data_IF_990667032571
#
_entry.id   IF_990667032571
#
_cell.length_a   1.000
_cell.length_b   1.000
_cell.length_c   1.000
_cell.angle_alpha   90.00
_cell.angle_beta   90.00
_cell.angle_gamma   90.00
#
_symmetry.space_group_name_H-M   'P 1'
#
loop_
_entity.id
_entity.type
_entity.pdbx_description
1 polymer ?
#
# COMPACT_ATOMS: atom_id res chain seq x y z
N UNK A 1 -45.19 -8.75 -43.82
CA UNK A 1 -44.71 -9.13 -42.60
C UNK A 1 -43.23 -10.23 -42.08
N UNK A 2 -42.10 -9.36 -41.99
CA UNK A 2 -40.64 -10.24 -41.86
C UNK A 2 -40.99 -10.00 -40.77
N UNK A 3 -40.75 -11.37 -40.01
CA UNK A 3 -39.97 -11.70 -38.37
C UNK A 3 -38.65 -11.60 -38.51
N UNK A 4 -38.36 -10.75 -37.29
CA UNK A 4 -36.54 -10.97 -37.07
C UNK A 4 -36.29 -12.37 -36.57
N UNK A 5 -35.09 -12.64 -36.87
CA UNK A 5 -34.75 -13.72 -35.79
C UNK A 5 -34.53 -13.59 -34.49
N UNK A 6 -34.83 -14.70 -33.67
CA UNK A 6 -34.51 -14.07 -32.20
C UNK A 6 -32.78 -14.19 -32.07
N UNK A 7 -32.20 -13.59 -31.69
CA UNK A 7 -30.97 -13.75 -30.80
C UNK A 7 -30.66 -14.43 -29.57
N UNK A 8 -30.33 -15.58 -30.04
CA UNK A 8 -30.32 -16.16 -28.42
C UNK A 8 -28.96 -15.94 -27.61
N UNK A 9 -29.00 -15.24 -26.65
CA UNK A 9 -28.02 -14.59 -25.82
C UNK A 9 -27.17 -15.58 -25.25
N UNK A 10 -25.74 -15.69 -25.43
CA UNK A 10 -25.02 -16.68 -24.55
C UNK A 10 -25.57 -16.30 -23.23
N UNK A 11 -24.94 -17.36 -22.35
CA UNK A 11 -24.94 -17.31 -20.86
C UNK A 11 -23.79 -16.50 -20.39
N UNK A 12 -24.38 -15.74 -19.30
CA UNK A 12 -23.38 -14.59 -18.74
C UNK A 12 -22.02 -15.56 -18.25
N UNK A 13 -20.92 -14.83 -18.79
CA UNK A 13 -19.62 -16.07 -17.87
C UNK A 13 -19.77 -15.48 -16.62
N UNK A 14 -19.24 -16.43 -15.30
CA UNK A 14 -19.41 -16.46 -14.51
C UNK A 14 -18.50 -15.42 -13.48
N UNK A 15 -19.36 -14.82 -12.79
CA UNK A 15 -18.71 -13.50 -12.24
C UNK A 15 -17.11 -13.48 -11.86
N UNK A 16 -16.30 -12.60 -12.51
CA UNK A 16 -14.92 -12.30 -11.99
C UNK A 16 -15.23 -11.86 -10.65
N UNK A 17 -14.51 -12.79 -9.64
CA UNK A 17 -14.55 -13.23 -8.28
C UNK A 17 -13.91 -11.59 -8.02
N UNK A 18 -14.78 -10.51 -7.10
CA UNK A 18 -13.77 -9.50 -6.25
C UNK A 18 -13.27 -10.12 -5.94
N UNK A 19 -11.76 -9.14 -6.01
CA UNK A 19 -10.63 -9.59 -5.32
C UNK A 19 -11.30 -9.72 -3.84
N UNK A 20 -10.54 -11.30 -2.72
CA UNK A 20 -11.00 -11.60 -2.18
C UNK A 20 -10.63 -10.16 -0.59
N UNK A 21 -11.16 -9.84 0.11
CA UNK A 21 -10.83 -8.39 0.93
C UNK A 21 -9.85 -9.54 1.88
N UNK A 22 -8.46 -8.79 1.94
CA UNK A 22 -7.49 -9.05 2.97
C UNK A 22 -8.03 -9.86 4.32
N UNK A 23 -7.80 -10.88 4.50
CA UNK A 23 -8.21 -11.17 6.11
C UNK A 23 -7.09 -9.94 7.05
N UNK A 24 -6.73 -9.26 6.48
CA UNK A 24 -5.58 -8.77 7.52
C UNK A 24 -6.12 -7.46 7.78
N UNK A 25 -6.13 -6.58 9.11
CA UNK A 25 -6.92 -5.24 9.50
C UNK A 25 -6.21 -4.27 8.77
N UNK A 26 -6.38 -4.00 7.83
CA UNK A 26 -5.82 -2.80 7.40
C UNK A 26 -6.05 -1.37 8.10
N UNK A 27 -5.17 -0.58 7.99
CA UNK A 27 -5.41 0.29 8.65
C UNK A 27 -6.35 1.12 8.25
N UNK A 28 -6.91 2.17 9.57
CA UNK A 28 -8.00 2.78 9.02
C UNK A 28 -7.48 3.89 8.31
N UNK A 29 -8.93 4.60 7.21
CA UNK A 29 -8.40 5.45 6.83
C UNK A 29 -7.52 7.23 7.47
N UNK A 30 -7.22 8.04 7.32
CA UNK A 30 -6.64 8.78 8.36
C UNK A 30 -7.74 10.00 8.29
N UNK A 31 -7.91 10.29 9.05
CA UNK A 31 -9.10 11.66 8.83
C UNK A 31 -8.91 12.89 9.08
N UNK A 32 -7.37 13.02 9.61
CA UNK A 32 -6.92 14.38 9.83
C UNK A 32 -5.43 14.25 9.23
N UNK A 33 -4.90 15.71 8.96
CA UNK A 33 -3.62 15.51 8.74
C UNK A 33 -2.62 15.15 9.65
N UNK A 34 -2.34 15.29 11.21
CA UNK A 34 -1.93 14.21 12.05
C UNK A 34 -2.30 13.13 11.92
N UNK A 35 -3.05 12.67 11.66
CA UNK A 35 -3.21 10.84 11.81
C UNK A 35 -2.23 10.27 10.49
N UNK A 36 -1.87 11.43 9.40
CA UNK A 36 -0.89 10.83 8.46
C UNK A 36 0.57 10.86 9.32
N UNK A 37 1.05 11.32 9.75
CA UNK A 37 2.20 11.50 11.02
C UNK A 37 3.17 11.72 9.86
N UNK A 38 2.57 12.46 8.92
CA UNK A 38 3.59 13.49 7.99
C UNK A 38 3.12 15.18 8.19
N UNK A 39 3.99 16.19 7.98
CA UNK A 39 3.94 17.23 8.25
C UNK A 39 3.29 17.67 7.01
N UNK A 40 2.47 19.25 7.24
CA UNK A 40 1.71 19.88 6.29
C UNK A 40 2.52 20.44 5.34
N UNK A 41 4.09 20.83 5.31
CA UNK A 41 5.38 21.04 4.57
C UNK A 41 5.28 19.79 3.88
N UNK A 42 5.63 18.77 4.60
CA UNK A 42 6.48 17.10 3.63
C UNK A 42 5.21 17.39 2.57
N UNK A 43 3.43 17.13 2.88
CA UNK A 43 2.65 16.80 1.69
C UNK A 43 2.06 18.10 1.03
N UNK A 44 2.81 19.55 1.56
CA UNK A 44 2.52 20.63 0.41
C UNK A 44 3.53 19.93 -0.57
N UNK A 45 4.98 20.12 -0.15
CA UNK A 45 6.12 19.60 -1.37
C UNK A 45 5.98 18.82 -2.07
N UNK A 46 5.02 17.57 -1.55
CA UNK A 46 4.82 16.40 -2.40
C UNK A 46 3.78 16.51 -3.30
N UNK A 47 2.45 17.40 -2.95
CA UNK A 47 1.86 17.93 -3.62
C UNK A 47 2.20 18.91 -5.07
N UNK A 48 2.76 19.72 -4.33
CA UNK A 48 3.36 20.77 -5.65
C UNK A 48 4.73 19.92 -6.89
N UNK A 49 4.95 19.45 -5.95
CA UNK A 49 5.85 18.33 -7.15
C UNK A 49 5.31 17.22 -7.78
N UNK A 50 3.66 16.92 -7.58
CA UNK A 50 3.03 16.27 -8.20
C UNK A 50 2.47 17.27 -9.09
N UNK A 51 1.96 18.03 -9.00
CA UNK A 51 1.42 19.60 -9.90
C UNK A 51 2.29 20.10 -11.07
N UNK A 52 3.67 19.88 -10.43
CA UNK A 52 5.05 20.62 -11.40
C UNK A 52 4.57 19.26 -12.72
N UNK A 53 5.02 18.22 -12.43
CA UNK A 53 5.25 16.38 -13.15
C UNK A 53 3.91 17.21 -14.09
N UNK A 54 2.84 16.73 -13.57
CA UNK A 54 1.15 17.39 -14.13
C UNK A 54 0.73 18.31 -14.75
N UNK A 55 1.46 19.47 -14.31
CA UNK A 55 0.80 21.26 -15.28
C UNK A 55 -0.39 21.03 -14.60
N UNK A 56 -1.58 20.93 -14.21
CA UNK A 56 -2.64 20.70 -13.80
C UNK A 56 -3.77 19.88 -13.46
N UNK A 57 -3.99 19.84 -12.29
CA UNK A 57 -4.98 18.42 -11.60
C UNK A 57 -6.38 18.95 -10.62
N UNK A 58 -7.18 18.67 -11.13
CA UNK A 58 -8.48 18.34 -10.24
C UNK A 58 -7.93 17.72 -8.92
N UNK A 59 -8.69 18.32 -7.72
CA UNK A 59 -8.66 17.70 -6.17
C UNK A 59 -8.75 16.41 -5.83
N UNK A 60 -9.52 15.65 -6.99
CA UNK A 60 -9.76 14.36 -7.03
C UNK A 60 -8.41 13.34 -7.64
N UNK A 61 -7.85 13.47 -8.80
CA UNK A 61 -6.44 13.44 -9.28
C UNK A 61 -5.17 13.74 -8.17
N UNK A 62 -5.39 14.75 -7.08
CA UNK A 62 -4.10 15.20 -6.30
C UNK A 62 -4.51 13.98 -5.07
N UNK A 63 -5.90 13.74 -4.98
CA UNK A 63 -5.76 13.25 -3.40
C UNK A 63 -5.27 11.57 -3.66
N UNK A 64 -6.05 10.99 -5.08
CA UNK A 64 -5.81 9.82 -5.60
C UNK A 64 -4.15 9.79 -5.97
N UNK A 65 -3.40 10.55 -6.55
CA UNK A 65 -2.19 10.62 -6.39
C UNK A 65 -1.36 10.96 -5.99
N UNK A 66 -1.85 11.37 -4.47
CA UNK A 66 -0.92 11.36 -2.95
C UNK A 66 -1.51 10.28 -2.89
N UNK A 67 -2.78 8.98 -2.80
CA UNK A 67 -3.20 8.06 -2.09
C UNK A 67 -3.47 8.33 -0.64
N UNK A 68 -3.77 9.90 -0.76
CA UNK A 68 -4.99 10.90 0.65
C UNK A 68 -6.24 10.78 0.60
N UNK A 69 -7.19 11.23 1.27
CA UNK A 69 -8.18 11.18 1.16
C UNK A 69 -9.00 12.62 1.07
N UNK A 70 -9.41 12.77 0.19
CA UNK A 70 -10.17 14.26 -0.43
C UNK A 70 -9.49 15.30 1.08
N UNK A 71 -10.95 15.26 1.56
CA UNK A 71 -11.48 15.75 2.71
C UNK A 71 -10.71 15.76 4.15
N UNK A 72 -10.49 16.81 4.57
CA UNK A 72 -9.40 17.44 6.07
C UNK A 72 -8.54 17.33 5.10
N UNK A 73 -7.58 16.41 4.66
CA UNK A 73 -6.41 16.39 4.40
C UNK A 73 -6.10 17.14 3.57
N UNK A 74 -6.31 16.77 1.62
CA UNK A 74 -5.73 17.22 0.54
C UNK A 74 -6.61 18.43 0.68
N UNK A 75 -7.67 18.76 1.04
CA UNK A 75 -7.87 19.67 1.05
C UNK A 75 -7.09 21.04 1.64
N UNK A 76 -6.70 20.55 2.85
CA UNK A 76 -5.76 21.47 3.92
C UNK A 76 -4.78 21.84 3.07
N UNK A 77 -3.98 20.69 2.67
CA UNK A 77 -2.50 20.99 2.09
C UNK A 77 -2.87 21.81 0.49
N UNK A 78 -3.84 21.84 -0.15
CA UNK A 78 -4.26 23.10 -1.41
C UNK A 78 -4.36 23.90 -1.10
N UNK A 79 -5.39 24.20 -0.17
CA UNK A 79 -5.75 25.72 0.70
C UNK A 79 -4.54 26.35 1.04
N UNK A 80 -3.49 25.56 1.96
CA UNK A 80 -2.06 26.08 2.21
C UNK A 80 -1.31 26.23 0.71
N UNK A 81 -1.48 25.29 -0.32
CA UNK A 81 -0.35 25.80 -1.03
C UNK A 81 -1.27 27.18 -2.06
N UNK A 82 -2.62 27.44 -2.33
CA UNK A 82 -3.02 28.77 -2.47
C UNK A 82 -3.23 29.66 -2.12
N UNK A 83 -2.62 30.19 -0.82
CA UNK A 83 -2.50 30.83 0.33
C UNK A 83 -1.37 31.34 0.27
N UNK A 84 -0.48 30.39 0.02
CA UNK A 84 1.28 31.03 0.19
C UNK A 84 1.47 31.58 -1.68
N UNK A 85 0.47 31.36 -2.71
CA UNK A 85 0.35 31.77 -3.90
C UNK A 85 1.37 30.86 -4.11
N UNK A 86 1.56 29.40 -4.27
CA UNK A 86 2.12 28.54 -5.75
C UNK A 86 0.81 27.78 -6.19
N UNK A 87 -0.30 27.79 -6.17
CA UNK A 87 -0.67 27.34 -7.00
C UNK A 87 -1.90 28.42 -7.27
N UNK A 88 -2.94 28.38 -8.43
CA UNK A 88 -4.35 28.73 -8.66
C UNK A 88 -5.31 28.44 -9.10
N UNK A 89 -6.32 28.33 -9.01
CA UNK A 89 -7.41 27.43 -9.35
C UNK A 89 -8.14 28.13 -10.62
N UNK A 90 -7.87 27.50 -11.65
CA UNK A 90 -8.69 27.63 -13.08
C UNK A 90 -9.91 26.75 -13.37
N UNK A 91 -10.69 27.24 -13.93
CA UNK A 91 -11.83 26.79 -13.92
C UNK A 91 -13.41 27.43 -13.25
N UNK A 92 -14.27 28.03 -13.42
CA UNK A 92 -15.41 28.45 -12.73
C UNK A 92 -16.23 29.51 -13.73
N UNK A 93 -16.74 29.40 -14.67
CA UNK A 93 -17.73 29.94 -15.39
C UNK A 93 -18.60 29.22 -15.13
N UNK A 94 -19.73 28.95 -14.33
CA UNK A 94 -20.72 27.99 -13.90
C UNK A 94 -20.92 27.40 -12.58
N UNK A 95 -22.24 26.87 -12.05
CA UNK A 95 -22.64 26.46 -10.67
C UNK A 95 -21.76 25.72 -9.81
N UNK A 96 -20.98 24.94 -10.63
CA UNK A 96 -20.47 23.62 -10.16
C UNK A 96 -19.28 23.21 -10.16
N UNK A 97 -18.65 23.31 -8.91
CA UNK A 97 -17.53 23.57 -8.33
C UNK A 97 -16.75 21.94 -8.97
N UNK A 98 -17.29 21.08 -9.42
CA UNK A 98 -16.49 19.89 -9.76
C UNK A 98 -15.54 20.30 -10.91
N UNK A 99 -15.10 21.06 -11.33
CA UNK A 99 -14.62 21.47 -12.73
C UNK A 99 -12.97 22.36 -12.30
N UNK A 100 -13.00 22.80 -11.08
CA UNK A 100 -11.77 23.45 -10.27
C UNK A 100 -10.53 22.51 -10.65
N UNK A 101 -9.59 23.69 -11.11
CA UNK A 101 -8.41 22.98 -11.67
C UNK A 101 -7.50 23.56 -11.09
N UNK A 102 -6.55 23.00 -9.82
CA UNK A 102 -5.54 23.64 -9.44
C UNK A 102 -3.99 23.42 -10.69
N UNK A 103 -3.37 24.80 -10.89
CA UNK A 103 -2.55 24.79 -12.02
C UNK A 103 -1.66 25.59 -11.09
N UNK A 104 -0.24 24.71 -11.36
CA UNK A 104 0.97 25.56 -10.50
C UNK A 104 1.52 27.29 -11.22
N UNK A 105 2.24 27.92 -10.60
CA UNK A 105 2.59 28.80 -11.60
C UNK A 105 3.85 28.95 -11.07
N UNK A 106 4.57 30.36 -11.78
CA UNK A 106 6.02 30.26 -12.02
C UNK A 106 7.04 30.49 -10.10
N UNK A 107 6.36 30.58 -9.17
CA UNK A 107 7.26 30.67 -7.91
C UNK A 107 6.39 28.99 -6.99
N UNK A 108 5.27 28.57 -7.63
CA UNK A 108 5.35 27.23 -7.44
C UNK A 108 6.13 26.28 -7.99
N UNK A 109 6.05 26.13 -9.14
CA UNK A 109 7.30 25.86 -9.99
C UNK A 109 8.72 25.68 -8.87
N UNK A 110 9.20 27.08 -9.45
CA UNK A 110 10.58 27.26 -8.29
C UNK A 110 10.43 26.46 -7.37
N UNK A 111 9.66 26.29 -6.54
CA UNK A 111 9.42 25.97 -5.11
C UNK A 111 9.40 24.27 -5.45
N UNK A 112 9.23 23.88 -5.90
CA UNK A 112 8.94 22.49 -6.51
C UNK A 112 10.14 21.86 -7.26
N UNK A 113 10.93 22.74 -7.86
CA UNK A 113 12.40 22.45 -8.13
C UNK A 113 13.14 22.12 -6.70
N UNK A 114 12.95 23.13 -5.96
CA UNK A 114 13.69 23.22 -4.70
C UNK A 114 13.78 21.88 -3.82
N UNK A 115 12.22 21.43 -3.93
CA UNK A 115 11.73 20.38 -3.27
C UNK A 115 12.43 18.56 -3.88
N UNK A 116 11.95 19.19 -5.00
CA UNK A 116 12.98 17.98 -5.86
C UNK A 116 14.32 17.82 -6.11
N UNK A 117 14.64 18.97 -5.55
CA UNK A 117 16.67 18.70 -5.55
C UNK A 117 16.70 17.92 -4.00
N UNK A 118 16.35 18.13 -3.13
CA UNK A 118 16.36 17.24 -1.70
C UNK A 118 15.47 16.35 -1.56
N UNK A 119 14.54 16.03 -2.54
CA UNK A 119 13.92 14.29 -2.72
C UNK A 119 13.21 14.54 -3.85
N UNK A 120 13.88 13.60 -4.70
CA UNK A 120 13.34 13.17 -5.83
C UNK A 120 11.97 12.32 -5.84
N UNK A 121 11.67 11.56 -5.04
CA UNK A 121 10.48 10.97 -4.00
C UNK A 121 9.32 11.85 -5.19
N UNK A 122 7.92 11.69 -5.79
CA UNK A 122 7.00 11.33 -6.23
C UNK A 122 5.68 10.47 -6.22
N UNK A 123 4.60 10.33 -5.47
CA UNK A 123 4.09 9.04 -5.40
C UNK A 123 2.97 9.27 -4.56
N UNK A 124 2.69 8.55 -3.89
CA UNK A 124 1.74 8.01 -2.58
C UNK A 124 2.60 8.21 -1.57
N UNK A 125 1.68 8.89 -0.86
CA UNK A 125 2.34 10.02 0.74
C UNK A 125 2.74 8.50 1.59
N UNK A 126 3.92 8.47 1.90
CA UNK A 126 4.48 7.86 2.29
C UNK A 126 4.21 7.12 3.89
N UNK A 127 4.78 6.40 4.59
CA UNK A 127 4.11 5.98 6.07
C UNK A 127 4.93 6.93 7.06
N UNK A 128 5.46 7.19 7.70
CA UNK A 128 6.39 7.08 8.95
C UNK A 128 6.79 5.89 9.28
N UNK A 129 8.02 6.38 9.41
CA UNK A 129 8.94 4.60 9.59
C UNK A 129 8.35 3.90 11.04
N UNK A 130 8.19 4.83 11.84
CA UNK A 130 7.69 4.12 13.52
C UNK A 130 6.13 3.66 13.67
N UNK A 131 5.52 4.62 12.56
CA UNK A 131 3.88 3.97 12.81
C UNK A 131 3.92 2.73 11.70
N UNK A 132 4.58 2.75 10.41
CA UNK A 132 5.06 1.60 9.87
C UNK A 132 5.40 0.08 11.02
N UNK A 133 6.39 0.51 11.79
CA UNK A 133 6.71 -0.51 12.94
C UNK A 133 5.77 -1.18 13.81
N UNK A 134 4.76 0.02 14.38
CA UNK A 134 3.95 -0.17 15.11
C UNK A 134 2.73 -1.06 14.16
N UNK A 135 2.28 -0.73 13.10
CA UNK A 135 1.51 -1.58 12.18
C UNK A 135 2.33 -3.06 11.90
N UNK A 136 3.36 -3.42 11.86
CA UNK A 136 3.94 -4.56 11.90
C UNK A 136 3.69 -5.38 12.92
N UNK A 137 4.11 -4.90 14.33
CA UNK A 137 4.25 -5.48 15.50
C UNK A 137 2.83 -6.35 15.90
N UNK A 138 1.55 -5.19 15.15
CA UNK A 138 -0.03 -5.36 15.59
C UNK A 138 -0.29 -6.45 14.62
N UNK A 139 0.19 -7.16 13.27
CA UNK A 139 0.27 -8.19 12.41
C UNK A 139 1.37 -9.42 12.67
N UNK A 140 1.35 -8.73 13.60
CA UNK A 140 2.62 -10.35 14.52
C UNK A 140 2.31 -11.94 13.90
N UNK A 141 2.78 -12.31 13.33
CA UNK A 141 3.05 -14.07 13.34
C UNK A 141 2.87 -14.51 14.13
N UNK A 142 2.84 -13.87 15.50
CA UNK A 142 2.96 -15.21 17.20
C UNK A 142 1.79 -15.58 17.17
N UNK A 143 0.64 -15.35 16.62
CA UNK A 143 -0.53 -15.46 16.29
C UNK A 143 -0.96 -17.08 15.43
N UNK A 144 0.26 -17.52 14.54
CA UNK A 144 0.46 -18.45 13.79
C UNK A 144 0.43 -19.46 14.45
N UNK A 145 -1.29 -20.79 14.14
CA UNK A 145 -1.36 -21.23 14.75
C UNK A 145 -1.11 -22.71 13.87
N UNK A 146 0.04 -23.55 13.88
CA UNK A 146 0.17 -24.32 12.86
C UNK A 146 0.31 -25.89 13.39
N UNK A 147 -0.87 -26.83 13.17
CA UNK A 147 -1.36 -27.97 13.89
C UNK A 147 -0.19 -29.06 13.16
N UNK A 148 -0.22 -30.17 13.91
CA UNK A 148 0.40 -31.13 13.45
C UNK A 148 -0.20 -31.54 12.54
N UNK A 149 -1.32 -31.90 12.16
CA UNK A 149 -1.97 -32.29 10.66
C UNK A 149 -1.78 -31.42 9.43
N UNK A 150 -1.59 -29.97 10.10
CA UNK A 150 -0.98 -29.00 8.79
C UNK A 150 0.46 -29.59 8.22
N UNK A 151 0.98 -29.74 9.35
CA UNK A 151 2.60 -30.38 8.97
C UNK A 151 2.58 -31.51 8.45
N UNK A 152 1.80 -32.17 8.59
CA UNK A 152 1.38 -33.74 8.36
C UNK A 152 0.97 -33.59 6.81
N UNK A 153 0.06 -33.08 6.58
CA UNK A 153 -0.35 -32.41 4.95
C UNK A 153 0.91 -31.59 3.91
N UNK A 154 1.53 -30.73 4.53
CA UNK A 154 2.41 -30.04 3.86
C UNK A 154 4.14 -30.78 3.42
N UNK A 155 4.06 -31.40 4.15
CA UNK A 155 5.61 -32.20 4.09
C UNK A 155 4.88 -33.35 4.01
N UNK A 156 3.56 -34.10 3.22
CA UNK A 156 3.58 -35.32 2.79
C UNK A 156 3.95 -35.57 1.86
N UNK A 157 4.71 -34.52 0.52
CA UNK A 157 5.49 -35.09 -0.78
C UNK A 157 6.94 -35.29 -0.24
N UNK A 158 7.52 -34.96 1.06
CA UNK A 158 8.83 -34.99 1.70
C UNK A 158 9.18 -36.26 2.59
N UNK A 159 10.06 -37.01 2.44
CA UNK A 159 10.56 -37.92 3.64
C UNK A 159 11.16 -37.38 4.45
N UNK A 160 11.00 -37.31 5.68
CA UNK A 160 10.96 -36.54 6.73
C UNK A 160 10.87 -37.20 7.92
N UNK A 161 12.06 -37.74 8.96
CA UNK A 161 11.64 -38.18 9.80
C UNK A 161 10.91 -37.38 10.91
N UNK A 162 10.05 -38.62 11.96
CA UNK A 162 8.99 -38.14 12.12
C UNK A 162 9.15 -37.61 13.47
N UNK A 163 10.73 -37.43 14.01
CA UNK A 163 11.30 -36.84 15.01
C UNK A 163 11.31 -35.22 14.85
N UNK A 164 12.15 -34.99 13.75
CA UNK A 164 12.05 -33.79 12.40
C UNK A 164 10.61 -32.93 12.83
N UNK A 165 9.62 -34.29 12.41
CA UNK A 165 8.39 -32.95 12.16
C UNK A 165 8.13 -32.97 13.69
N UNK A 166 8.33 -33.68 14.32
CA UNK A 166 7.69 -33.68 15.88
C UNK A 166 8.43 -32.12 17.04
N UNK A 167 9.77 -31.63 16.12
CA UNK A 167 10.55 -30.47 16.73
C UNK A 167 9.89 -29.27 15.99
N UNK A 168 9.55 -29.59 14.33
CA UNK A 168 9.73 -28.21 13.48
C UNK A 168 8.00 -27.61 14.09
N UNK A 169 7.08 -28.19 14.58
CA UNK A 169 5.99 -27.60 14.95
C UNK A 169 5.86 -26.85 16.17
N UNK A 170 6.42 -27.26 17.57
CA UNK A 170 6.68 -26.16 18.22
C UNK A 170 7.77 -25.12 17.68
N UNK A 171 8.59 -25.09 16.77
CA UNK A 171 9.58 -24.41 16.44
C UNK A 171 8.72 -23.22 15.48
N UNK A 172 7.35 -23.24 14.52
CA UNK A 172 7.05 -22.68 13.97
C UNK A 172 6.44 -22.02 14.41
N UNK A 173 5.57 -22.33 15.43
CA UNK A 173 4.57 -21.88 16.16
C UNK A 173 5.17 -21.02 17.51
N UNK A 174 6.59 -20.94 17.42
CA UNK A 174 7.17 -20.49 18.22
C UNK A 174 7.48 -18.54 17.70
N UNK A 175 7.54 -18.43 16.43
CA UNK A 175 7.10 -17.22 15.84
C UNK A 175 8.62 -16.61 15.80
N UNK A 176 10.11 -17.45 16.26
CA UNK A 176 10.93 -17.04 16.49
C UNK A 176 11.71 -17.76 15.15
N UNK A 177 13.26 -16.92 15.06
CA UNK A 177 13.97 -17.29 13.81
C UNK A 177 14.19 -19.32 13.79
N UNK A 178 14.12 -20.07 13.11
CA UNK A 178 14.41 -21.59 12.73
C UNK A 178 15.96 -21.45 12.18
N UNK A 179 16.66 -21.82 12.40
CA UNK A 179 17.91 -22.22 11.79
C UNK A 179 18.42 -23.94 11.31
N UNK A 180 18.24 -24.26 10.04
CA UNK A 180 17.71 -25.24 9.59
C UNK A 180 19.36 -25.64 8.90
N UNK A 181 20.52 -26.57 9.68
CA UNK A 181 22.14 -26.99 9.61
C UNK A 181 22.02 -28.33 8.96
N UNK A 182 23.17 -28.79 8.71
CA UNK A 182 23.42 -29.94 8.00
C UNK A 182 24.07 -30.00 6.69
N UNK A 183 24.71 -31.15 5.92
CA UNK A 183 25.43 -31.37 4.87
C UNK A 183 24.69 -31.05 3.63
N UNK A 184 24.82 -30.62 2.75
CA UNK A 184 24.15 -30.33 1.68
C UNK A 184 23.54 -31.38 0.71
N UNK A 185 22.38 -31.17 0.20
CA UNK A 185 21.70 -32.03 -0.30
C UNK A 185 20.47 -33.20 0.62
N UNK A 186 20.32 -32.37 2.12
CA UNK A 186 19.07 -32.83 2.81
C UNK A 186 18.25 -32.06 2.92
N UNK A 187 17.52 -31.71 1.55
CA UNK A 187 16.65 -30.95 1.65
C UNK A 187 15.91 -29.35 2.50
N UNK A 188 17.21 -28.94 3.00
CA UNK A 188 17.06 -27.89 4.19
C UNK A 188 16.05 -26.52 3.44
N UNK A 189 16.60 -26.22 2.05
CA UNK A 189 16.00 -25.44 0.74
C UNK A 189 14.14 -25.75 1.50
N UNK A 190 13.52 -27.20 0.74
CA UNK A 190 12.72 -27.67 0.56
C UNK A 190 12.22 -27.18 1.92
N UNK A 191 12.74 -27.38 2.67
CA UNK A 191 11.83 -27.69 4.13
C UNK A 191 11.69 -26.08 4.80
N UNK A 192 12.52 -25.27 4.38
CA UNK A 192 11.71 -23.57 4.55
C UNK A 192 11.07 -23.48 3.74
N UNK A 193 11.33 -23.64 2.11
CA UNK A 193 10.14 -23.11 1.34
C UNK A 193 8.68 -23.94 1.56
N UNK A 194 8.71 -25.11 2.32
CA UNK A 194 7.14 -25.87 2.83
C UNK A 194 6.64 -25.49 4.23
N UNK A 195 7.69 -25.07 4.83
CA UNK A 195 7.57 -23.81 5.96
C UNK A 195 6.85 -22.56 5.84
N UNK A 196 7.48 -21.94 4.61
CA UNK A 196 7.09 -20.69 4.02
C UNK A 196 5.43 -20.94 3.21
N UNK A 197 5.05 -22.13 3.16
CA UNK A 197 3.47 -21.87 2.82
C UNK A 197 2.31 -22.48 3.57
N UNK A 198 3.17 -23.15 5.12
CA UNK A 198 2.51 -22.76 6.43
C UNK A 198 2.28 -21.13 6.81
N UNK A 199 3.11 -20.65 6.51
CA UNK A 199 3.06 -19.25 7.12
C UNK A 199 1.33 -18.41 6.71
N UNK A 200 0.64 -18.65 6.83
CA UNK A 200 -0.72 -18.01 6.12
C UNK A 200 -0.78 -16.74 6.63
N UNK A 201 -1.29 -16.13 5.74
CA UNK A 201 -1.23 -14.06 6.27
C UNK A 201 -1.26 -13.27 4.93
N UNK A 202 -1.79 -12.25 4.65
CA UNK A 202 -0.62 -10.94 4.00
C UNK A 202 -0.16 -10.15 4.97
N UNK A 203 0.26 -9.40 4.55
CA UNK A 203 1.17 -8.15 5.11
C UNK A 203 0.83 -6.94 4.72
N UNK A 204 0.53 -5.84 5.19
CA UNK A 204 0.11 -4.46 4.59
C UNK A 204 1.74 -3.90 4.65
N UNK A 205 1.95 -3.93 3.40
CA UNK A 205 3.18 -3.10 2.41
C UNK A 205 2.61 -1.41 2.76
N UNK A 206 3.29 -0.53 2.61
CA UNK A 206 3.03 0.91 2.38
C UNK A 206 3.63 0.87 1.34
N UNK A 207 3.10 2.10 0.38
CA UNK A 207 4.06 2.32 -0.85
C UNK A 207 5.17 2.81 -1.26
N UNK A 208 5.57 3.46 0.64
CA UNK A 208 6.77 4.32 0.44
C UNK A 208 6.72 4.11 1.87
N UNK A 209 7.90 4.68 2.71
CA UNK A 209 8.51 4.74 4.28
C UNK A 209 9.17 6.08 4.12
N UNK A 210 8.87 6.55 4.92
CA UNK A 210 9.55 8.17 5.25
C UNK A 210 10.50 7.75 6.79
N UNK A 211 11.71 8.11 6.73
CA UNK A 211 12.85 8.22 7.53
C UNK A 211 13.96 9.17 7.22
N UNK A 212 13.27 10.09 8.38
CA UNK A 212 14.07 11.66 8.69
C UNK A 212 14.43 12.30 7.72
N UNK A 213 13.34 12.44 7.52
CA UNK A 213 12.68 13.58 5.72
C UNK A 213 13.03 12.90 4.44
N UNK A 214 13.67 10.85 4.60
CA UNK A 214 13.64 10.39 3.48
C UNK A 214 12.97 9.60 2.70
N UNK A 215 12.50 9.17 1.85
CA UNK A 215 11.45 8.23 1.25
C UNK A 215 11.88 6.98 0.91
N UNK A 216 12.22 5.84 1.06
CA UNK A 216 12.22 4.46 0.78
C UNK A 216 10.90 4.08 0.26
N UNK A 217 11.12 3.77 -1.28
CA UNK A 217 10.16 3.03 -1.75
C UNK A 217 10.36 1.66 -1.32
N UNK A 218 8.93 1.13 -1.10
CA UNK A 218 9.13 -0.35 -1.11
C UNK A 218 8.69 -1.20 -2.06
#
# INVERSE_FOLDING_TARGET
MYQAPTQIRPPAAPNAGQPATPEIPLPPEPQTLEQTGLTLGFLSDLALKTLYLRGQMTMAEIASSLGLPMQNITERVMEFLKTERLVEIRGGAGLSSANYQFVIIDRGSEKAQEALARSQYVGKAPVPLQMYIQAVQRQSIANLHVTQDDLVRAFAHMVIPRETLAQLGPAVNSGKSIFLFGPPGNGKTSIAEVLATLMKGDVVLPYAVEVDQQVVKV
#
